data_IF_677190905457
#
_entry.id   IF_677190905457
#
_cell.length_a   1.000
_cell.length_b   1.000
_cell.length_c   1.000
_cell.angle_alpha   90.00
_cell.angle_beta   90.00
_cell.angle_gamma   90.00
#
_symmetry.space_group_name_H-M   'P 1'
#
loop_
_entity.id
_entity.type
_entity.pdbx_description
1 polymer ?
#
# COMPACT_ATOMS: atom_id res chain seq x y z
N UNK A 1 10.71 6.48 9.34
CA UNK A 1 10.18 5.66 9.90
C UNK A 1 9.19 4.63 9.08
N UNK A 2 8.17 5.17 8.16
CA UNK A 2 7.95 4.66 7.45
C UNK A 2 8.27 3.04 6.67
N UNK A 3 9.60 2.94 5.86
CA UNK A 3 10.60 1.87 5.24
C UNK A 3 10.85 1.27 6.18
N UNK A 4 10.73 1.52 7.26
CA UNK A 4 11.23 0.57 8.72
C UNK A 4 9.84 -0.80 8.94
N UNK A 5 8.55 0.36 8.84
CA UNK A 5 7.54 -0.29 8.88
C UNK A 5 7.04 -1.76 7.77
N UNK A 6 7.69 -0.79 6.54
CA UNK A 6 7.86 -1.47 5.13
C UNK A 6 8.60 -2.96 5.11
N UNK A 7 9.51 -2.26 5.79
CA UNK A 7 10.55 -3.83 6.16
C UNK A 7 9.42 -4.79 6.86
N UNK A 8 9.79 -4.37 7.79
CA UNK A 8 9.22 -5.34 9.13
C UNK A 8 7.46 -5.70 8.54
N UNK A 9 7.02 -5.13 8.09
CA UNK A 9 5.53 -5.71 8.14
C UNK A 9 5.02 -6.88 7.06
N UNK A 10 4.39 -7.66 7.44
CA UNK A 10 3.66 -9.18 7.45
C UNK A 10 2.56 -8.98 6.23
N UNK A 11 2.03 -7.96 6.25
CA UNK A 11 1.09 -7.73 4.94
C UNK A 11 0.66 -6.12 5.12
N UNK A 12 -0.09 -5.34 4.62
CA UNK A 12 -0.32 -4.31 4.21
C UNK A 12 -2.19 -3.64 3.89
N UNK A 13 -2.73 -3.08 4.28
CA UNK A 13 -3.96 -2.43 3.49
C UNK A 13 -3.53 -0.96 3.25
N UNK A 14 -4.62 -1.42 2.23
CA UNK A 14 -4.15 0.31 1.02
C UNK A 14 -5.18 0.94 1.47
N UNK A 15 -5.45 1.49 1.64
CA UNK A 15 -6.57 2.40 1.81
C UNK A 15 -7.17 3.89 1.16
N UNK A 16 -7.84 3.75 0.63
CA UNK A 16 -8.10 5.29 0.20
C UNK A 16 -9.45 5.27 0.22
N UNK A 17 -9.93 6.91 0.26
CA UNK A 17 -11.30 7.49 0.51
C UNK A 17 -12.38 7.48 -0.79
N UNK A 18 -13.58 6.53 -0.98
CA UNK A 18 -14.40 6.40 -1.92
C UNK A 18 -14.87 7.96 -2.72
N UNK A 19 -14.69 8.78 -1.65
CA UNK A 19 -15.48 10.18 -2.10
C UNK A 19 -13.88 11.11 -2.56
N UNK A 20 -13.03 10.56 -2.54
CA UNK A 20 -11.76 11.51 -3.20
C UNK A 20 -10.90 10.37 -4.56
N UNK A 21 -11.31 10.66 -5.30
CA UNK A 21 -10.16 10.33 -6.66
C UNK A 21 -8.81 9.79 -6.25
N UNK A 22 -8.21 11.39 -6.03
CA UNK A 22 -6.88 11.28 -5.90
C UNK A 22 -5.71 9.87 -4.86
N UNK A 23 -6.98 10.05 -3.38
CA UNK A 23 -6.53 8.89 -2.94
C UNK A 23 -6.22 7.49 -3.23
N UNK A 24 -7.28 7.30 -4.19
CA UNK A 24 -7.07 5.93 -5.28
C UNK A 24 -5.82 6.03 -6.15
N UNK A 25 -5.93 7.28 -6.57
CA UNK A 25 -4.58 6.83 -7.61
C UNK A 25 -3.31 7.05 -6.72
N UNK A 26 -3.35 7.21 -5.44
CA UNK A 26 -2.16 7.11 -4.95
C UNK A 26 -1.63 5.82 -4.77
N UNK A 27 -2.72 4.29 -4.79
CA UNK A 27 -2.40 3.27 -4.12
C UNK A 27 -1.82 2.91 -4.96
N UNK A 28 -1.31 2.99 -6.36
CA UNK A 28 -0.40 2.58 -6.69
C UNK A 28 1.20 2.79 -6.96
N UNK A 29 1.39 4.00 -6.16
CA UNK A 29 2.67 4.61 -5.62
C UNK A 29 2.73 3.52 -4.57
N UNK A 30 2.39 3.45 -3.79
CA UNK A 30 2.44 2.69 -2.22
C UNK A 30 2.65 1.36 -2.77
N UNK A 31 1.56 0.45 -3.88
CA UNK A 31 1.76 -0.86 -4.00
C UNK A 31 3.27 -0.85 -4.84
N UNK A 32 3.42 -0.52 -5.63
CA UNK A 32 5.55 -0.31 -6.17
C UNK A 32 6.16 -0.22 -5.04
N UNK A 33 6.06 0.74 -3.88
CA UNK A 33 7.01 1.06 -3.34
C UNK A 33 6.96 -0.25 -2.03
N UNK A 34 5.90 -0.77 -1.65
CA UNK A 34 5.55 -1.66 -0.73
C UNK A 34 6.68 -3.23 -1.47
N UNK A 35 6.24 -3.45 -2.76
CA UNK A 35 7.15 -4.34 -3.60
C UNK A 35 8.17 -4.16 -3.90
N UNK A 36 8.81 -2.97 -4.21
CA UNK A 36 10.53 -2.60 -4.07
C UNK A 36 11.08 -3.00 -2.99
N UNK A 37 10.80 -2.77 -1.34
CA UNK A 37 11.50 -2.38 -0.15
C UNK A 37 11.28 -4.14 0.22
N UNK A 38 9.86 -5.04 -0.17
CA UNK A 38 10.22 -6.18 -0.14
C UNK A 38 10.87 -7.31 -1.17
N UNK A 39 11.42 -6.68 -1.94
CA UNK A 39 12.15 -7.32 -2.86
C UNK A 39 11.33 -8.74 -3.57
N UNK A 40 10.03 -8.10 -4.36
CA UNK A 40 9.36 -9.59 -4.18
C UNK A 40 8.31 -9.19 -5.78
N UNK A 41 7.81 -10.13 -6.33
CA UNK A 41 6.74 -9.06 -7.22
C UNK A 41 5.30 -9.19 -6.67
N UNK A 42 4.92 -10.27 -5.71
CA UNK A 42 3.79 -10.28 -4.91
C UNK A 42 3.86 -10.37 -3.11
N UNK A 43 3.10 -10.26 -2.88
CA UNK A 43 3.42 -10.18 -1.24
C UNK A 43 1.66 -9.17 -0.87
N UNK A 44 1.54 -10.18 0.70
CA UNK A 44 0.11 -10.14 0.89
C UNK A 44 -0.85 -8.45 1.15
N UNK A 45 -1.39 -7.96 0.72
CA UNK A 45 -1.56 -6.71 0.38
C UNK A 45 -3.40 -6.89 0.03
N UNK A 46 -3.99 -5.84 0.93
CA UNK A 46 -5.41 -5.53 0.52
C UNK A 46 -6.31 -4.11 0.66
N UNK A 47 -6.88 -4.08 -0.57
CA UNK A 47 -7.28 -2.73 -1.16
C UNK A 47 -8.46 -2.77 -0.02
N UNK A 48 -8.68 -1.27 0.64
CA UNK A 48 -9.81 -0.88 1.07
C UNK A 48 -10.40 0.48 0.87
N UNK A 49 -11.51 0.42 0.30
CA UNK A 49 -12.49 1.43 0.27
C UNK A 49 -13.32 2.17 1.22
N UNK A 50 -12.43 3.67 1.96
CA UNK A 50 -13.44 4.42 3.58
C UNK A 50 -14.16 4.99 2.84
N UNK A 51 -14.89 5.25 3.73
CA UNK A 51 -15.73 6.89 3.96
C UNK A 51 -17.07 6.16 2.91
#
# INVERSE_FOLDING_TARGET
MREQYMRSGEGFLLVFSVTERSSFDEIYKFHRQILRVKDRDEFPMLMVGNK
#
